data_IF_159625789108
#
_entry.id   IF_159625789108
#
_cell.length_a   1.000
_cell.length_b   1.000
_cell.length_c   1.000
_cell.angle_alpha   90.00
_cell.angle_beta   90.00
_cell.angle_gamma   90.00
#
_symmetry.space_group_name_H-M   'P 1'
#
loop_
_entity.id
_entity.type
_entity.pdbx_description
1 polymer ?
#
# COMPACT_ATOMS: atom_id res chain seq x y z
N UNK A 1 -34.12 -12.29 -9.47
CA UNK A 1 -33.83 -12.49 -10.84
C UNK A 1 -35.12 -11.63 -11.28
N UNK A 2 -34.56 -10.86 -12.72
CA UNK A 2 -35.35 -9.93 -13.45
C UNK A 2 -34.87 -10.49 -14.82
N UNK A 3 -36.06 -10.50 -15.33
CA UNK A 3 -36.04 -10.15 -17.21
C UNK A 3 -36.34 -8.88 -17.77
N UNK A 4 -35.89 -8.48 -18.79
CA UNK A 4 -36.54 -6.89 -19.46
C UNK A 4 -37.42 -7.22 -20.51
N UNK A 5 -38.22 -6.98 -20.25
CA UNK A 5 -39.77 -6.76 -20.51
C UNK A 5 -39.30 -6.33 -22.23
N UNK A 6 -40.65 -6.36 -22.63
CA UNK A 6 -40.80 -5.45 -24.14
C UNK A 6 -41.12 -4.30 -24.14
N UNK A 7 -41.43 -3.60 -23.16
CA UNK A 7 -41.49 -2.30 -22.61
C UNK A 7 -40.05 -1.67 -21.86
N UNK A 8 -39.26 -1.67 -22.43
CA UNK A 8 -38.13 -1.23 -21.44
C UNK A 8 -37.74 -1.64 -20.07
N UNK A 9 -39.02 -2.29 -19.18
CA UNK A 9 -38.66 -2.36 -17.72
C UNK A 9 -38.19 -3.35 -17.72
N UNK A 10 -37.15 -3.51 -16.25
CA UNK A 10 -36.69 -4.28 -15.79
C UNK A 10 -37.74 -4.91 -14.73
N UNK A 11 -38.23 -6.08 -14.79
CA UNK A 11 -39.55 -6.54 -13.89
C UNK A 11 -38.56 -7.81 -13.20
N UNK A 12 -39.59 -8.32 -12.19
CA UNK A 12 -39.09 -9.31 -11.46
C UNK A 12 -39.67 -10.78 -12.00
N UNK A 13 -38.68 -11.61 -11.61
CA UNK A 13 -39.09 -13.22 -12.31
C UNK A 13 -39.73 -13.70 -11.18
N UNK A 14 -40.63 -14.80 -11.04
CA UNK A 14 -41.68 -15.58 -10.07
C UNK A 14 -40.42 -15.93 -8.89
N UNK A 15 -40.92 -15.78 -8.19
CA UNK A 15 -39.69 -16.32 -6.68
C UNK A 15 -38.99 -17.41 -6.88
N UNK A 16 -39.86 -18.43 -7.38
CA UNK A 16 -38.57 -20.01 -7.52
C UNK A 16 -38.03 -19.45 -8.43
N UNK A 17 -37.42 -19.02 -9.37
CA UNK A 17 -37.14 -19.22 -10.58
C UNK A 17 -35.41 -18.28 -10.33
N UNK A 18 -34.65 -19.02 -11.18
CA UNK A 18 -33.01 -18.88 -11.36
C UNK A 18 -32.61 -18.07 -12.26
N UNK A 19 -33.42 -17.83 -13.59
CA UNK A 19 -33.86 -17.17 -14.57
C UNK A 19 -34.98 -17.35 -14.95
N UNK A 20 -35.20 -16.23 -15.70
CA UNK A 20 -36.68 -16.13 -16.49
C UNK A 20 -36.90 -15.11 -17.97
N UNK A 21 -37.63 -15.76 -18.92
CA UNK A 21 -37.66 -14.53 -19.40
C UNK A 21 -39.14 -13.89 -19.99
N UNK A 22 -39.71 -14.16 -18.96
CA UNK A 22 -40.99 -13.51 -18.43
C UNK A 22 -41.83 -13.42 -17.22
N UNK A 23 -42.86 -13.36 -17.09
CA UNK A 23 -43.24 -13.08 -15.44
C UNK A 23 -43.89 -14.09 -14.58
N UNK A 24 -43.95 -15.18 -15.24
CA UNK A 24 -45.05 -16.39 -15.22
C UNK A 24 -44.06 -17.15 -14.58
N UNK A 25 -44.45 -18.71 -14.33
CA UNK A 25 -43.50 -19.80 -13.64
C UNK A 25 -42.81 -21.06 -14.96
N UNK A 26 -43.77 -20.61 -15.38
CA UNK A 26 -43.40 -21.43 -16.97
C UNK A 26 -42.31 -20.58 -17.94
N UNK A 27 -41.92 -19.73 -17.43
CA UNK A 27 -40.84 -18.53 -18.19
C UNK A 27 -39.40 -18.74 -17.53
N UNK A 28 -39.46 -19.88 -16.75
CA UNK A 28 -38.46 -19.90 -15.98
C UNK A 28 -37.48 -21.05 -16.96
N UNK A 29 -35.68 -20.28 -17.02
CA UNK A 29 -34.63 -21.34 -17.52
C UNK A 29 -33.99 -21.97 -17.04
N UNK A 30 -33.89 -23.55 -17.33
CA UNK A 30 -33.39 -24.39 -16.35
C UNK A 30 -32.05 -24.81 -16.76
N UNK A 31 -31.21 -24.05 -17.66
CA UNK A 31 -29.82 -24.08 -17.87
C UNK A 31 -28.96 -22.48 -17.07
N UNK A 32 -28.22 -23.77 -16.11
CA UNK A 32 -27.20 -22.72 -15.10
C UNK A 32 -25.69 -22.38 -16.64
N UNK A 33 -25.61 -20.55 -16.78
CA UNK A 33 -24.23 -19.92 -17.25
C UNK A 33 -25.06 -18.32 -17.00
N UNK A 34 -24.03 -18.18 -15.94
CA UNK A 34 -24.07 -16.77 -15.67
C UNK A 34 -24.55 -15.81 -16.72
N UNK A 35 -25.87 -15.40 -16.14
CA UNK A 35 -26.20 -14.46 -16.86
C UNK A 35 -27.01 -13.58 -15.29
N UNK A 36 -25.41 -13.10 -14.89
CA UNK A 36 -26.27 -11.93 -13.87
C UNK A 36 -26.51 -10.88 -14.52
N UNK A 37 -27.79 -10.43 -15.03
CA UNK A 37 -28.15 -8.87 -15.44
C UNK A 37 -28.77 -8.78 -14.43
N UNK A 38 -27.24 -8.40 -13.91
CA UNK A 38 -26.80 -6.84 -13.00
C UNK A 38 -25.32 -6.33 -13.25
N UNK A 39 -24.46 -6.55 -14.61
CA UNK A 39 -23.25 -6.02 -15.36
C UNK A 39 -23.71 -4.49 -15.97
N UNK A 40 -23.98 -4.12 -15.30
CA UNK A 40 -23.06 -2.40 -15.45
C UNK A 40 -21.85 -3.11 -16.84
N UNK A 41 -22.32 -3.34 -18.33
CA UNK A 41 -21.28 -3.09 -19.24
C UNK A 41 -20.46 -2.36 -18.74
N UNK A 42 -18.95 -2.12 -18.25
CA UNK A 42 -18.14 -1.65 -17.65
C UNK A 42 -18.30 -0.51 -19.16
N UNK A 43 -18.62 0.64 -19.16
CA UNK A 43 -18.66 1.73 -19.96
C UNK A 43 -17.16 2.12 -19.84
N UNK A 44 -16.75 2.60 -21.21
CA UNK A 44 -15.70 3.36 -21.25
C UNK A 44 -15.26 4.39 -19.99
N UNK A 45 -13.96 4.46 -19.36
CA UNK A 45 -14.03 5.15 -17.72
C UNK A 45 -14.33 6.23 -18.60
N UNK A 46 -14.54 6.94 -19.09
CA UNK A 46 -14.86 8.54 -20.06
C UNK A 46 -15.77 8.51 -20.13
N UNK A 47 -17.05 7.95 -19.80
CA UNK A 47 -18.54 7.65 -20.10
C UNK A 47 -19.47 7.53 -18.66
N UNK A 48 -20.59 8.22 -18.67
CA UNK A 48 -21.55 8.34 -17.22
C UNK A 48 -22.24 7.19 -17.30
N UNK A 49 -22.91 7.39 -18.96
CA UNK A 49 -24.13 5.89 -19.27
C UNK A 49 -23.35 5.59 -20.97
N UNK A 50 -23.57 4.24 -21.58
CA UNK A 50 -23.06 3.78 -22.66
C UNK A 50 -24.22 3.29 -23.66
N UNK A 51 -24.36 3.17 -24.56
CA UNK A 51 -24.94 2.19 -25.13
C UNK A 51 -24.15 0.80 -25.68
N UNK A 52 -23.19 0.93 -25.93
CA UNK A 52 -21.98 -0.06 -26.04
C UNK A 52 -20.52 0.06 -25.39
N UNK A 53 -19.83 -0.91 -25.30
CA UNK A 53 -18.25 -0.95 -24.71
C UNK A 53 -17.04 0.03 -25.40
N UNK A 54 -17.68 0.50 -26.60
CA UNK A 54 -16.63 1.11 -27.27
C UNK A 54 -17.05 2.96 -26.72
N UNK A 55 -15.80 3.29 -27.01
CA UNK A 55 -15.46 4.90 -26.43
C UNK A 55 -16.21 5.70 -27.10
N UNK A 56 -16.91 5.45 -28.33
CA UNK A 56 -18.15 6.18 -29.11
C UNK A 56 -19.13 5.60 -28.62
N UNK A 57 -19.55 5.22 -28.10
CA UNK A 57 -21.10 4.56 -27.59
C UNK A 57 -21.30 5.40 -26.13
N UNK A 58 -21.01 6.34 -26.01
CA UNK A 58 -21.47 6.89 -24.88
C UNK A 58 -22.94 7.80 -25.02
N UNK A 59 -23.31 7.24 -23.73
CA UNK A 59 -24.99 8.31 -24.02
C UNK A 59 -25.36 9.21 -22.93
N UNK A 60 -24.34 9.22 -22.18
CA UNK A 60 -24.04 10.50 -21.72
C UNK A 60 -22.47 10.87 -20.69
N UNK A 61 -22.06 11.60 -20.53
CA UNK A 61 -20.48 11.81 -20.21
C UNK A 61 -20.40 12.10 -18.39
N UNK A 62 -19.48 11.36 -17.68
CA UNK A 62 -19.03 12.07 -16.31
C UNK A 62 -19.00 13.53 -16.12
N UNK A 63 -19.05 13.78 -15.47
CA UNK A 63 -19.51 15.99 -15.10
C UNK A 63 -18.00 15.83 -15.88
N UNK A 64 -18.29 17.09 -16.05
CA UNK A 64 -17.38 17.62 -16.84
C UNK A 64 -16.54 17.53 -18.48
N UNK A 65 -17.47 16.88 -18.69
CA UNK A 65 -17.01 16.31 -20.20
C UNK A 65 -18.74 16.07 -20.99
N UNK A 66 -17.91 16.61 -22.41
CA UNK A 66 -19.42 16.32 -23.68
C UNK A 66 -18.87 15.40 -24.60
N UNK A 67 -20.10 14.99 -25.53
CA UNK A 67 -19.69 13.87 -26.28
C UNK A 67 -18.65 14.86 -27.88
N UNK A 68 -17.75 14.63 -28.40
CA UNK A 68 -17.93 15.00 -29.39
C UNK A 68 -18.60 14.54 -30.63
N UNK A 69 -18.37 15.01 -32.04
CA UNK A 69 -18.62 14.70 -32.78
C UNK A 69 -18.49 12.96 -33.54
N UNK A 70 -17.89 12.59 -32.43
CA UNK A 70 -17.96 11.20 -32.93
C UNK A 70 -18.54 10.48 -32.22
N UNK A 71 -18.88 10.80 -30.92
CA UNK A 71 -19.64 10.20 -29.73
C UNK A 71 -18.65 9.67 -28.52
N UNK A 72 -17.15 10.12 -28.93
CA UNK A 72 -16.25 10.42 -27.42
C UNK A 72 -16.64 11.09 -26.37
N UNK A 73 -16.80 10.99 -25.46
CA UNK A 73 -16.73 11.81 -23.78
C UNK A 73 -15.61 12.42 -23.75
N UNK A 74 -15.08 13.65 -24.19
CA UNK A 74 -14.07 14.62 -24.26
C UNK A 74 -14.34 15.55 -22.95
N UNK A 75 -13.63 16.27 -22.60
CA UNK A 75 -13.45 17.32 -21.26
C UNK A 75 -14.06 18.57 -22.36
N UNK A 76 -15.21 18.96 -20.94
CA UNK A 76 -15.32 20.49 -21.40
C UNK A 76 -14.27 21.00 -21.20
N UNK A 77 -13.06 21.48 -22.50
CA UNK A 77 -12.18 22.38 -21.86
C UNK A 77 -12.98 23.52 -23.01
N UNK A 78 -14.02 24.67 -22.77
CA UNK A 78 -14.35 25.82 -23.66
C UNK A 78 -12.80 27.02 -24.09
N UNK A 79 -11.64 25.88 -23.65
CA UNK A 79 -9.95 26.72 -23.92
C UNK A 79 -9.20 25.26 -24.03
N UNK A 80 -8.83 26.07 -25.24
CA UNK A 80 -7.84 24.99 -25.53
C UNK A 80 -6.41 24.48 -24.29
N UNK A 81 -5.79 23.33 -24.47
CA UNK A 81 -4.89 22.98 -23.95
C UNK A 81 -3.72 23.77 -23.21
N UNK A 82 -3.37 23.53 -21.94
CA UNK A 82 -2.58 25.31 -21.27
C UNK A 82 -3.34 26.54 -21.00
N UNK A 83 -4.78 26.45 -21.13
CA UNK A 83 -5.68 27.35 -20.69
C UNK A 83 -6.92 26.97 -19.80
N UNK A 84 -7.16 28.19 -18.99
CA UNK A 84 -8.57 27.75 -17.97
C UNK A 84 -9.57 28.63 -18.06
N UNK A 85 -10.91 28.37 -17.98
CA UNK A 85 -11.53 29.02 -17.76
C UNK A 85 -12.36 30.00 -17.19
N UNK A 86 -12.13 31.42 -16.91
CA UNK A 86 -12.15 32.54 -15.99
C UNK A 86 -13.57 32.62 -15.25
N UNK A 87 -14.13 33.29 -14.10
CA UNK A 87 -15.48 33.78 -13.65
C UNK A 87 -16.09 34.32 -15.12
N UNK A 88 -15.02 34.88 -15.75
CA UNK A 88 -16.55 35.70 -16.81
C UNK A 88 -16.48 35.21 -18.26
N UNK A 89 -15.92 33.75 -18.00
CA UNK A 89 -16.11 32.60 -19.52
C UNK A 89 -15.06 33.04 -20.08
N UNK A 90 -13.96 33.70 -19.72
CA UNK A 90 -12.83 33.92 -20.91
C UNK A 90 -11.96 33.00 -20.74
N UNK A 91 -11.11 32.82 -21.39
CA UNK A 91 -10.16 31.32 -21.91
C UNK A 91 -8.82 32.02 -21.03
N UNK A 92 -8.19 31.71 -20.12
CA UNK A 92 -7.20 32.60 -19.51
C UNK A 92 -5.41 31.21 -19.60
N UNK A 93 -4.56 31.83 -20.07
CA UNK A 93 -3.71 30.67 -19.78
C UNK A 93 -3.19 30.37 -18.12
N UNK A 94 -2.72 29.29 -18.58
CA UNK A 94 -2.24 28.40 -16.91
C UNK A 94 -0.88 29.12 -16.89
N UNK A 95 -0.13 28.91 -15.48
CA UNK A 95 0.75 29.43 -15.10
C UNK A 95 2.10 28.64 -16.24
N UNK A 96 3.25 28.98 -15.94
CA UNK A 96 4.21 28.34 -17.44
C UNK A 96 4.26 27.39 -17.16
N UNK A 97 4.38 26.36 -15.90
CA UNK A 97 4.49 25.10 -15.48
C UNK A 97 3.99 24.46 -15.33
N UNK A 98 2.18 24.91 -15.71
CA UNK A 98 1.28 23.75 -15.59
C UNK A 98 0.94 23.43 -16.82
N UNK A 99 0.68 22.24 -17.56
CA UNK A 99 0.10 21.98 -18.86
C UNK A 99 -1.29 21.86 -18.81
N UNK A 100 -2.23 21.66 -17.64
CA UNK A 100 -3.36 21.90 -17.18
C UNK A 100 -3.89 22.35 -16.10
N UNK A 101 -4.72 23.02 -16.03
CA UNK A 101 -4.70 24.03 -14.11
C UNK A 101 -6.33 24.60 -14.52
N UNK A 102 -6.73 24.67 -13.14
CA UNK A 102 -8.17 25.33 -12.76
C UNK A 102 -8.02 26.19 -12.31
N UNK A 103 -6.89 27.28 -12.62
CA UNK A 103 -6.61 28.83 -12.43
C UNK A 103 -5.31 29.31 -12.60
N UNK A 104 -5.23 30.41 -12.69
CA UNK A 104 -3.93 31.40 -13.08
C UNK A 104 -2.91 30.84 -12.38
N UNK A 105 -2.62 30.61 -10.73
CA UNK A 105 -1.53 30.68 -9.56
C UNK A 105 -1.60 29.29 -9.74
N UNK A 106 0.15 28.98 -9.37
CA UNK A 106 1.10 28.09 -9.50
C UNK A 106 0.51 26.97 -8.45
N UNK A 107 -0.26 26.81 -7.94
CA UNK A 107 -0.75 25.63 -6.86
C UNK A 107 -2.17 25.95 -7.47
N UNK A 108 -3.11 26.09 -8.53
CA UNK A 108 -3.68 25.69 -9.53
C UNK A 108 -3.24 24.30 -10.31
N UNK A 109 -2.55 23.92 -10.49
CA UNK A 109 -1.99 22.91 -11.71
C UNK A 109 -2.63 21.68 -11.77
N UNK A 110 -3.37 21.18 -12.38
CA UNK A 110 -3.46 20.01 -12.82
C UNK A 110 -2.82 18.98 -13.02
N UNK A 111 -2.43 19.37 -14.14
CA UNK A 111 -0.85 18.34 -14.56
C UNK A 111 0.21 19.48 -15.10
N UNK A 112 1.38 18.99 -15.40
CA UNK A 112 2.81 19.88 -15.19
C UNK A 112 3.60 19.56 -16.39
N UNK A 113 3.97 20.40 -16.99
CA UNK A 113 5.35 20.13 -18.23
C UNK A 113 6.29 19.61 -17.89
N UNK A 114 6.45 18.50 -18.96
CA UNK A 114 7.78 18.10 -18.66
C UNK A 114 9.16 18.30 -18.50
N UNK A 115 10.01 18.34 -17.65
CA UNK A 115 10.12 17.19 -16.93
C UNK A 115 9.48 17.53 -15.48
N UNK A 116 8.42 18.54 -15.19
CA UNK A 116 8.36 18.69 -13.73
C UNK A 116 6.90 17.67 -13.30
N UNK A 117 7.29 17.61 -11.98
CA UNK A 117 6.25 16.50 -11.60
C UNK A 117 5.24 17.18 -10.77
N UNK A 118 3.90 16.76 -10.67
CA UNK A 118 2.79 17.38 -9.75
C UNK A 118 2.55 16.84 -8.40
N UNK A 119 2.46 17.76 -7.38
CA UNK A 119 2.99 17.95 -5.82
C UNK A 119 1.83 18.54 -5.26
N UNK A 120 0.47 18.09 -5.23
CA UNK A 120 -0.47 18.62 -4.18
C UNK A 120 -1.38 19.81 -5.31
N UNK A 121 -1.16 19.92 -6.32
CA UNK A 121 -1.38 20.82 -7.47
C UNK A 121 -0.81 21.94 -7.71
N UNK A 122 0.22 21.71 -7.43
CA UNK A 122 1.63 22.36 -7.17
C UNK A 122 2.49 21.60 -8.72
N UNK A 123 3.80 22.01 -9.43
CA UNK A 123 4.26 21.67 -10.08
C UNK A 123 5.92 21.81 -9.79
N UNK A 124 6.78 20.69 -9.21
CA UNK A 124 7.75 20.59 -8.81
C UNK A 124 9.18 20.32 -10.02
N UNK A 125 10.23 20.33 -9.65
CA UNK A 125 11.73 19.40 -10.58
C UNK A 125 11.77 18.02 -9.75
N UNK A 126 11.43 17.95 -8.37
CA UNK A 126 11.64 16.57 -7.67
C UNK A 126 10.77 16.64 -6.91
N UNK A 127 10.56 15.70 -6.85
CA UNK A 127 9.85 15.35 -5.26
C UNK A 127 10.47 15.59 -3.94
N UNK A 128 10.14 16.22 -2.83
CA UNK A 128 10.46 16.11 -1.91
C UNK A 128 11.23 14.92 -0.87
N UNK A 129 11.48 14.71 0.19
CA UNK A 129 11.08 13.82 1.19
C UNK A 129 10.00 13.43 1.74
N UNK A 130 9.84 11.90 1.84
CA UNK A 130 8.23 11.42 2.00
C UNK A 130 7.94 11.25 0.62
N UNK A 131 8.61 11.51 -0.64
CA UNK A 131 7.70 11.61 -1.71
C UNK A 131 8.54 10.85 -2.50
N UNK A 132 8.03 10.21 -3.92
CA UNK A 132 8.67 9.24 -5.02
C UNK A 132 8.25 9.93 -5.85
N UNK A 133 8.98 10.00 -7.47
CA UNK A 133 8.61 10.35 -8.67
C UNK A 133 8.45 8.48 -9.28
N UNK A 134 6.40 9.00 -9.46
CA UNK A 134 5.71 7.98 -10.34
C UNK A 134 6.32 8.09 -11.50
N UNK A 135 6.32 6.74 -11.91
CA UNK A 135 6.95 6.39 -13.33
C UNK A 135 5.84 6.24 -14.06
N UNK A 136 4.24 6.64 -14.29
CA UNK A 136 3.41 6.83 -14.62
C UNK A 136 2.97 7.13 -15.93
N UNK A 137 2.23 7.72 -16.30
CA UNK A 137 1.61 8.09 -17.70
C UNK A 137 1.27 10.22 -17.04
N UNK A 138 0.96 9.66 -15.57
CA UNK A 138 1.16 10.91 -14.76
C UNK A 138 2.13 11.50 -13.78
N UNK A 139 3.49 12.35 -14.21
CA UNK A 139 4.50 12.39 -13.85
C UNK A 139 4.07 13.49 -12.61
N UNK A 140 3.95 12.85 -11.51
CA UNK A 140 3.28 13.05 -10.26
C UNK A 140 4.19 12.53 -9.01
N UNK A 141 4.08 13.18 -7.74
CA UNK A 141 5.00 12.89 -6.35
C UNK A 141 3.75 11.81 -5.63
N UNK A 142 4.40 10.43 -5.45
CA UNK A 142 3.22 9.72 -4.80
C UNK A 142 4.20 9.56 -3.41
N UNK A 143 3.32 9.10 -2.60
CA UNK A 143 3.70 9.34 -0.67
C UNK A 143 4.51 7.51 -0.62
N UNK A 144 5.72 8.05 -0.11
CA UNK A 144 6.33 6.66 0.43
C UNK A 144 5.33 6.16 1.78
N UNK A 145 5.87 5.03 1.91
CA UNK A 145 5.46 4.23 2.83
C UNK A 145 5.14 5.23 4.44
N UNK A 146 4.60 4.87 5.49
CA UNK A 146 4.43 5.77 6.56
C UNK A 146 5.75 6.20 7.68
N UNK A 147 6.54 4.67 7.64
CA UNK A 147 8.06 4.37 7.71
C UNK A 147 9.54 4.72 7.22
N UNK A 148 9.02 5.32 5.99
CA UNK A 148 10.20 5.68 5.34
C UNK A 148 10.37 7.05 5.00
N UNK A 149 11.25 7.84 5.32
CA UNK A 149 11.64 8.63 5.14
C UNK A 149 11.96 9.48 3.54
N UNK A 150 12.65 8.53 2.89
CA UNK A 150 13.06 8.32 1.52
C UNK A 150 12.57 6.99 0.88
N UNK A 151 12.11 6.97 -0.31
CA UNK A 151 11.60 5.51 -0.75
C UNK A 151 11.66 5.78 -2.47
N UNK A 152 11.30 4.68 -3.07
CA UNK A 152 11.64 4.34 -4.75
C UNK A 152 10.29 4.25 -5.29
N UNK A 153 9.41 4.11 -4.32
CA UNK A 153 7.98 3.75 -4.16
C UNK A 153 7.38 3.26 -2.84
N UNK A 154 6.01 3.28 -3.26
CA UNK A 154 4.86 3.23 -2.31
C UNK A 154 4.96 1.69 -1.36
N UNK A 155 5.23 0.80 -1.34
CA UNK A 155 5.58 -0.11 -0.48
C UNK A 155 6.64 0.16 0.52
N UNK A 156 6.00 -0.40 1.25
CA UNK A 156 6.82 -0.94 2.58
C UNK A 156 8.56 -1.21 2.21
N UNK A 157 8.28 -2.18 1.50
CA UNK A 157 9.80 -2.90 0.75
C UNK A 157 11.12 -2.06 0.13
N UNK A 158 10.19 -1.12 -0.40
CA UNK A 158 10.71 0.12 -1.38
C UNK A 158 11.13 1.23 -0.66
N UNK A 159 11.99 1.08 0.28
CA UNK A 159 11.97 2.57 1.83
C UNK A 159 13.42 1.62 1.01
N UNK A 160 14.19 3.42 1.22
CA UNK A 160 15.83 3.50 0.91
C UNK A 160 16.01 4.44 2.21
N UNK A 161 15.35 5.26 3.24
CA UNK A 161 15.68 5.61 4.55
C UNK A 161 14.57 5.62 5.12
N UNK A 162 15.27 5.42 6.63
CA UNK A 162 13.96 4.65 7.60
C UNK A 162 13.82 6.67 8.34
N UNK A 163 12.54 6.62 8.85
CA UNK A 163 11.95 8.03 9.39
C UNK A 163 12.68 7.70 11.12
N UNK A 164 12.73 8.84 11.78
CA UNK A 164 13.87 8.59 13.02
C UNK A 164 12.56 8.05 13.69
N UNK A 165 13.33 7.18 14.49
CA UNK A 165 12.18 6.55 15.29
C UNK A 165 11.92 4.68 14.88
N UNK A 166 12.41 4.80 13.78
CA UNK A 166 12.12 3.37 12.41
C UNK A 166 13.50 2.59 12.27
N UNK A 167 14.01 1.92 12.01
CA UNK A 167 15.25 0.51 12.18
C UNK A 167 14.98 -0.26 10.88
N UNK A 168 15.97 -0.03 10.25
CA UNK A 168 16.05 -1.09 8.66
C UNK A 168 16.44 -2.19 9.35
N UNK A 169 15.41 -2.91 8.67
CA UNK A 169 15.44 -4.56 8.61
C UNK A 169 15.39 -4.90 6.77
N UNK A 170 16.09 -5.22 6.55
CA UNK A 170 16.25 -5.60 4.81
C UNK A 170 15.94 -4.56 4.17
N UNK A 171 14.70 -4.58 3.20
CA UNK A 171 14.43 -3.39 2.62
C UNK A 171 13.45 -2.37 3.26
N UNK A 172 12.72 -2.81 4.42
CA UNK A 172 11.92 -2.15 5.24
C UNK A 172 12.25 -1.47 6.46
N UNK A 173 11.36 -0.53 6.75
CA UNK A 173 11.63 0.01 8.06
C UNK A 173 10.90 0.01 9.12
N UNK A 174 10.89 -1.00 10.09
CA UNK A 174 10.07 -1.26 11.55
C UNK A 174 10.64 -0.41 12.83
N UNK A 175 9.27 -0.62 13.59
CA UNK A 175 9.35 0.32 14.74
C UNK A 175 10.15 -0.59 15.91
N UNK A 176 9.91 -2.18 15.69
CA UNK A 176 10.30 -3.00 16.29
C UNK A 176 10.92 -4.02 15.66
N UNK A 177 12.06 -4.70 15.88
CA UNK A 177 12.70 -5.16 15.17
C UNK A 177 12.53 -6.36 15.79
N UNK A 178 12.28 -7.70 14.56
CA UNK A 178 11.61 -9.18 15.23
C UNK A 178 12.70 -9.97 16.12
N UNK A 179 12.37 -11.08 16.14
CA UNK A 179 12.45 -11.97 17.09
C UNK A 179 14.60 -12.05 16.18
N UNK A 180 15.27 -12.43 17.27
CA UNK A 180 16.66 -12.51 17.22
C UNK A 180 17.45 -11.57 16.38
N UNK A 181 16.48 -10.09 16.46
CA UNK A 181 17.56 -8.96 16.00
C UNK A 181 17.18 -8.22 17.53
N UNK A 182 18.44 -6.82 17.67
CA UNK A 182 17.77 -6.40 18.17
C UNK A 182 18.58 -4.50 17.30
N UNK A 183 17.95 -3.65 18.35
CA UNK A 183 17.59 -1.85 18.09
C UNK A 183 19.40 -1.14 18.00
N UNK A 184 19.97 -1.43 17.12
CA UNK A 184 21.24 -0.71 16.96
C UNK A 184 20.92 0.69 16.42
N UNK A 185 21.30 1.78 17.82
CA UNK A 185 20.73 3.19 17.63
C UNK A 185 21.72 3.91 17.11
N UNK A 186 23.36 3.57 16.96
CA UNK A 186 24.81 4.22 16.05
C UNK A 186 24.23 3.99 14.55
N UNK A 187 23.45 2.83 14.09
CA UNK A 187 23.02 2.17 12.58
C UNK A 187 22.01 2.61 12.12
N UNK A 188 20.98 2.73 13.26
CA UNK A 188 19.51 2.85 12.96
C UNK A 188 19.35 1.75 12.50
N UNK A 189 19.79 0.11 12.73
CA UNK A 189 19.18 -0.76 12.17
C UNK A 189 19.03 -1.83 13.02
N UNK A 190 18.00 -3.06 12.70
CA UNK A 190 17.99 -4.48 13.40
C UNK A 190 19.04 -5.13 12.78
N UNK A 191 19.89 -5.35 13.99
CA UNK A 191 21.17 -6.35 14.10
C UNK A 191 20.67 -7.86 14.26
N UNK A 192 21.52 -8.37 13.82
CA UNK A 192 20.95 -9.77 14.46
C UNK A 192 21.91 -10.05 15.65
N UNK A 193 21.47 -10.93 16.64
CA UNK A 193 21.54 -11.22 17.85
C UNK A 193 23.03 -12.63 17.66
N UNK A 194 23.65 -12.93 19.08
CA UNK A 194 24.78 -13.94 18.96
C UNK A 194 23.81 -15.26 18.59
N UNK A 195 24.31 -15.94 17.49
CA UNK A 195 23.52 -17.09 17.05
C UNK A 195 23.06 -18.31 18.38
N UNK A 196 23.81 -18.13 19.63
CA UNK A 196 23.40 -18.77 20.74
C UNK A 196 22.22 -18.29 21.51
N UNK A 197 22.13 -16.92 20.95
CA UNK A 197 20.69 -16.51 21.82
C UNK A 197 19.52 -15.83 20.78
N UNK A 198 18.52 -16.05 21.13
CA UNK A 198 17.13 -15.83 20.41
C UNK A 198 16.42 -14.45 20.60
N UNK A 199 16.99 -13.72 22.02
CA UNK A 199 16.93 -12.46 21.97
C UNK A 199 17.76 -11.60 22.58
N UNK A 200 18.13 -10.82 22.62
CA UNK A 200 19.60 -10.01 23.05
C UNK A 200 19.15 -8.47 23.06
N UNK A 201 19.64 -7.75 23.89
CA UNK A 201 19.92 -6.47 24.24
C UNK A 201 21.03 -5.51 23.25
N UNK A 202 21.99 -6.22 22.71
CA UNK A 202 23.22 -5.53 22.02
C UNK A 202 23.82 -6.68 21.04
N UNK A 203 25.04 -6.17 20.89
CA UNK A 203 25.92 -7.18 19.76
C UNK A 203 27.12 -8.05 20.48
N UNK A 204 27.23 -9.38 20.21
CA UNK A 204 27.63 -10.63 20.85
C UNK A 204 26.54 -11.29 21.88
N UNK A 205 27.50 -12.36 22.32
CA UNK A 205 27.27 -13.12 23.23
C UNK A 205 27.04 -13.02 24.87
N UNK A 206 27.50 -11.72 24.86
CA UNK A 206 27.14 -11.50 26.36
C UNK A 206 25.97 -10.36 26.70
N UNK A 207 25.37 -10.14 25.88
CA UNK A 207 23.89 -9.41 25.61
C UNK A 207 22.60 -9.84 25.42
N UNK A 208 22.88 -11.12 26.04
CA UNK A 208 21.71 -12.02 25.64
C UNK A 208 21.18 -11.97 27.02
N UNK A 209 19.34 -11.62 26.73
CA UNK A 209 18.23 -11.85 27.42
C UNK A 209 17.90 -13.47 27.41
N UNK A 210 17.69 -13.62 25.89
CA UNK A 210 17.22 -15.30 26.02
C UNK A 210 17.62 -16.14 24.87
N UNK A 211 18.56 -17.22 25.51
CA UNK A 211 19.53 -18.15 24.94
C UNK A 211 18.11 -19.17 23.90
N UNK A 212 18.90 -19.57 23.05
CA UNK A 212 18.79 -20.41 21.93
C UNK A 212 18.24 -22.18 22.92
N UNK A 213 17.05 -22.97 22.13
CA UNK A 213 17.07 -24.50 22.58
C UNK A 213 18.17 -24.96 22.50
N UNK A 214 18.82 -25.59 23.56
CA UNK A 214 20.11 -26.31 23.90
C UNK A 214 20.53 -25.89 24.13
N UNK A 215 20.94 -24.25 24.47
CA UNK A 215 21.90 -23.10 25.27
C UNK A 215 21.38 -22.84 26.75
N UNK A 216 22.21 -22.96 27.44
CA UNK A 216 21.92 -22.87 29.15
C UNK A 216 22.41 -21.04 29.28
N UNK A 217 21.19 -20.16 30.12
CA UNK A 217 21.92 -19.00 30.49
C UNK A 217 22.98 -18.71 31.52
N UNK A 218 23.60 -18.14 30.99
CA UNK A 218 24.49 -17.60 32.82
C UNK A 218 24.24 -16.00 32.73
N UNK A 219 23.24 -15.99 33.73
CA UNK A 219 23.04 -14.82 34.39
C UNK A 219 24.12 -13.57 34.81
N UNK A 220 24.87 -14.21 35.34
CA UNK A 220 26.06 -13.31 35.51
C UNK A 220 26.59 -12.40 34.53
N UNK A 221 26.76 -12.89 33.35
CA UNK A 221 27.77 -12.87 32.36
C UNK A 221 26.63 -12.41 31.38
N UNK A 222 25.60 -12.51 31.49
CA UNK A 222 24.41 -12.29 30.20
C UNK A 222 24.58 -12.98 29.12
N UNK A 223 25.27 -14.28 28.90
CA UNK A 223 25.65 -15.11 28.08
C UNK A 223 25.19 -16.42 28.01
N UNK A 224 24.97 -16.62 26.73
CA UNK A 224 24.50 -18.30 26.19
C UNK A 224 25.46 -19.18 26.57
N UNK A 225 25.60 -20.28 27.06
CA UNK A 225 26.67 -21.58 26.98
C UNK A 225 25.45 -22.82 26.07
N UNK A 226 27.29 -23.98 25.69
CA UNK A 226 26.90 -25.29 25.80
C UNK A 226 26.39 -25.73 27.12
N UNK A 227 27.29 -25.66 28.14
CA UNK A 227 27.01 -26.33 29.34
C UNK A 227 27.43 -24.95 30.18
N UNK A 228 27.00 -25.17 31.48
CA UNK A 228 27.54 -24.57 32.55
C UNK A 228 28.95 -24.85 32.90
N UNK A 229 29.46 -23.53 33.49
CA UNK A 229 30.75 -23.52 33.73
C UNK A 229 30.80 -24.22 35.26
N UNK A 230 32.20 -25.00 35.77
CA UNK A 230 32.88 -25.69 36.78
C UNK A 230 32.19 -24.95 38.26
N UNK A 231 31.28 -25.14 38.77
CA UNK A 231 30.86 -24.39 39.97
C UNK A 231 29.27 -24.35 39.86
N UNK A 232 28.93 -24.43 38.78
CA UNK A 232 27.49 -23.86 38.55
C UNK A 232 26.34 -25.28 38.06
N UNK A 233 25.22 -25.65 37.76
CA UNK A 233 24.60 -26.47 37.51
C UNK A 233 23.15 -26.00 36.75
N UNK A 234 22.45 -26.31 36.04
CA UNK A 234 21.49 -26.31 35.07
C UNK A 234 20.08 -26.49 36.32
N UNK A 235 19.49 -25.58 36.10
CA UNK A 235 18.04 -25.44 36.70
C UNK A 235 17.11 -26.15 35.56
N UNK A 236 15.75 -25.85 36.32
CA UNK A 236 14.55 -26.03 35.07
C UNK A 236 14.02 -25.32 33.94
N UNK A 237 15.02 -24.15 34.15
CA UNK A 237 14.78 -23.18 33.03
C UNK A 237 16.30 -23.06 32.39
N UNK A 238 16.77 -23.91 32.47
CA UNK A 238 18.36 -23.90 31.69
C UNK A 238 18.99 -22.79 31.97
N UNK A 239 19.05 -22.58 33.29
CA UNK A 239 19.56 -21.24 33.71
C UNK A 239 20.90 -22.04 34.56
N UNK A 240 22.21 -21.20 34.51
CA UNK A 240 22.94 -22.18 35.52
C UNK A 240 22.94 -20.87 37.06
N UNK A 241 22.78 -21.91 37.98
CA UNK A 241 22.43 -21.32 39.32
C UNK A 241 24.45 -22.22 39.43
N UNK A 242 24.71 -21.06 40.32
CA UNK A 242 25.72 -21.47 41.36
C UNK A 242 25.56 -22.40 42.93
N UNK A 243 26.54 -23.36 42.88
CA UNK A 243 27.06 -24.24 43.50
C UNK A 243 26.93 -23.90 45.08
N UNK A 244 26.60 -24.40 45.96
CA UNK A 244 26.78 -24.31 47.59
C UNK A 244 28.67 -24.07 47.15
N UNK A 245 29.04 -22.84 47.81
CA UNK A 245 30.86 -23.06 48.14
C UNK A 245 31.24 -24.04 48.36
N UNK A 246 31.05 -25.21 49.47
CA UNK A 246 31.90 -26.04 49.17
C UNK A 246 31.93 -27.50 48.47
N UNK A 247 30.83 -27.22 47.68
CA UNK A 247 30.85 -28.55 47.09
C UNK A 247 31.41 -27.31 45.21
N UNK A 248 32.11 -28.52 44.81
CA UNK A 248 32.83 -28.16 43.16
C UNK A 248 32.00 -28.67 42.23
N UNK A 249 31.23 -29.60 42.71
CA UNK A 249 29.68 -30.10 41.49
C UNK A 249 28.30 -29.97 42.31
N UNK A 250 27.22 -29.69 41.93
CA UNK A 250 26.54 -29.85 42.64
C UNK A 250 25.03 -30.47 41.45
N UNK A 251 24.36 -31.37 41.81
CA UNK A 251 23.57 -31.76 40.99
C UNK A 251 22.58 -31.37 41.37
N UNK A 252 21.24 -31.92 40.66
CA UNK A 252 19.59 -31.39 41.75
C UNK A 252 18.99 -32.68 41.88
N UNK A 253 19.49 -32.78 42.82
CA UNK A 253 18.33 -34.26 43.67
C UNK A 253 17.16 -33.48 43.87
#
# INVERSE_FOLDING_TARGET
>A
VRYFSSENECVGCHVDCASCDGPSFDDCSVFDFLTVCCVSTDCDKSCLTCSGHEPSDCLSCSAKKHKDASGHCVWDSQCSPGSYLDQNGECRQCHALCQNCSGPNRDHCLSCKPPHLLLNSTCVKSCPLGYYAEKNSELSCGLCHFGCESCVGRHSQQCVTCKTGFFKHARSCVETCPQSHFKNMNTMTCQQCDPSCSQCSGPGNQNCLKCRKGFVYLRKEGRCLQSCPEGYHVDRQSICQKCHPTCKTCDRK
#
